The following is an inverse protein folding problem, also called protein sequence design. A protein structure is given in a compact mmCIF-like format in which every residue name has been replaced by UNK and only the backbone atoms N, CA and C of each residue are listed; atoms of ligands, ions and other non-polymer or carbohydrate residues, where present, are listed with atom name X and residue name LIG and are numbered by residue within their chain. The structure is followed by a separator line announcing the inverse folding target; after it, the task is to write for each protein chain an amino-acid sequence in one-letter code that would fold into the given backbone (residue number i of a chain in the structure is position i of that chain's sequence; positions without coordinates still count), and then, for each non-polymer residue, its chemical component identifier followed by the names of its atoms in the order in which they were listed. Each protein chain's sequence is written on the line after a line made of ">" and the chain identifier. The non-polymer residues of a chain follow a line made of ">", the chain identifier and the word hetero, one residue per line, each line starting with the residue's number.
data_IF_854949011865
#
_entry.id   IF_854949011865
#
_cell.length_a   1.000
_cell.length_b   1.000
_cell.length_c   1.000
_cell.angle_alpha   90.00
_cell.angle_beta   90.00
_cell.angle_gamma   90.00
#
_symmetry.space_group_name_H-M   'P 1'
#
loop_
_entity.id
_entity.type
_entity.pdbx_description
1 polymer ?
#
# COMPACT_ATOMS: atom_id res chain seq x y z
N UNK A 1 1.24 12.77 2.00
CA UNK A 1 1.58 12.68 0.76
C UNK A 1 2.63 13.70 0.08
N UNK A 2 3.73 13.77 -0.66
CA UNK A 2 4.78 14.48 -1.43
C UNK A 2 3.92 15.42 -2.53
N UNK A 3 4.05 16.47 -2.83
CA UNK A 3 3.54 17.20 -3.91
C UNK A 3 3.27 16.88 -5.03
N UNK A 4 4.02 15.71 -5.73
CA UNK A 4 3.59 15.21 -6.78
C UNK A 4 2.83 13.94 -6.55
N UNK A 5 2.29 13.71 -5.08
CA UNK A 5 1.74 12.57 -4.85
C UNK A 5 0.24 13.11 -5.02
N UNK A 6 0.32 14.62 -4.51
CA UNK A 6 -1.06 15.54 -4.19
C UNK A 6 -1.73 15.48 -5.67
N UNK A 7 -0.90 15.27 -7.17
CA UNK A 7 -1.46 15.55 -8.28
C UNK A 7 -2.05 14.35 -8.84
N UNK A 8 -2.02 13.23 -8.34
CA UNK A 8 -2.48 12.15 -9.02
C UNK A 8 -4.34 12.15 -8.65
N UNK A 9 -4.57 11.22 -9.97
CA UNK A 9 -5.68 10.58 -10.24
C UNK A 9 -6.23 10.07 -9.02
N UNK A 10 -7.53 9.75 -8.31
CA UNK A 10 -8.49 9.08 -7.52
C UNK A 10 -7.99 7.74 -7.56
N UNK A 11 -8.17 7.07 -8.80
CA UNK A 11 -7.47 5.81 -9.14
C UNK A 11 -6.00 5.48 -8.55
N UNK A 12 -4.97 6.65 -8.75
CA UNK A 12 -3.33 6.36 -8.68
C UNK A 12 -3.50 6.44 -7.36
N UNK A 13 -4.00 7.17 -6.47
CA UNK A 13 -4.11 7.26 -5.09
C UNK A 13 -4.27 6.20 -4.36
N UNK A 14 -5.66 5.66 -4.77
CA UNK A 14 -5.84 4.55 -4.41
C UNK A 14 -4.63 3.12 -4.68
N UNK A 15 -4.41 3.26 -5.53
CA UNK A 15 -3.37 1.99 -5.84
C UNK A 15 -2.31 2.42 -4.84
N UNK A 16 -1.67 3.64 -5.28
CA UNK A 16 -0.23 4.07 -4.54
C UNK A 16 -0.37 3.57 -2.73
N UNK A 17 -1.52 3.62 -2.42
CA UNK A 17 -1.95 3.25 -1.02
C UNK A 17 -1.99 2.18 -0.97
N UNK A 18 -2.20 1.12 -1.50
CA UNK A 18 -2.07 -0.47 -1.69
C UNK A 18 -0.55 -1.16 -1.77
N UNK A 19 -0.18 0.10 -2.97
CA UNK A 19 1.45 -0.54 -3.20
C UNK A 19 1.94 0.13 -1.52
N UNK A 20 1.94 0.99 -0.96
CA UNK A 20 3.03 1.36 0.67
C UNK A 20 2.11 0.30 1.48
N UNK A 21 1.12 0.01 1.57
CA UNK A 21 0.75 -1.13 2.60
C UNK A 21 1.60 -2.05 2.31
N UNK A 22 1.62 -3.00 0.75
CA UNK A 22 2.05 -4.02 0.81
C UNK A 22 3.57 -3.93 1.19
N UNK A 23 4.35 -2.70 0.74
CA UNK A 23 6.12 -3.12 1.14
C UNK A 23 6.07 -2.63 2.47
N UNK A 24 5.29 -1.92 3.22
CA UNK A 24 5.11 -1.80 4.19
C UNK A 24 5.04 -3.13 5.53
N UNK A 25 4.18 -3.94 5.01
CA UNK A 25 4.00 -4.93 5.43
C UNK A 25 4.33 -6.35 4.60
N UNK A 26 5.53 -6.32 3.99
CA UNK A 26 5.93 -7.04 3.01
C UNK A 26 6.25 -8.35 3.81
N UNK A 27 6.97 -8.87 5.05
CA UNK A 27 7.51 -9.43 5.76
C UNK A 27 6.30 -10.42 6.34
N UNK A 28 4.96 -9.86 6.22
CA UNK A 28 3.97 -10.70 6.82
C UNK A 28 2.96 -10.97 5.00
N UNK A 29 3.59 -10.61 4.37
CA UNK A 29 3.03 -10.79 3.00
C UNK A 29 3.25 -11.82 1.80
N UNK A 30 4.47 -12.12 1.97
CA UNK A 30 5.19 -11.88 0.89
C UNK A 30 5.26 -13.68 0.59
N UNK A 31 4.60 -14.52 1.70
CA UNK A 31 4.49 -16.08 1.22
C UNK A 31 2.99 -16.26 1.60
N UNK A 32 1.92 -15.25 1.94
CA UNK A 32 0.99 -15.48 2.68
C UNK A 32 -0.15 -14.87 1.69
N UNK A 33 -1.72 -16.15 1.61
CA UNK A 33 -2.76 -15.38 0.75
C UNK A 33 -3.26 -14.26 1.37
N UNK A 34 -3.77 -13.13 0.60
CA UNK A 34 -3.80 -12.07 1.50
C UNK A 34 -5.39 -11.56 0.66
N UNK A 35 -5.80 -10.93 1.14
CA UNK A 35 -7.46 -9.84 0.64
C UNK A 35 -7.29 -8.76 0.75
N UNK A 36 -7.35 -7.65 -0.54
CA UNK A 36 -7.48 -6.08 -0.39
C UNK A 36 -8.98 -5.88 -1.07
N UNK A 37 -9.67 -5.37 0.42
CA UNK A 37 -10.88 -4.84 0.32
C UNK A 37 -10.78 -3.06 -0.07
N UNK A 38 -11.52 -2.99 -0.61
CA UNK A 38 -11.49 -1.08 -1.45
C UNK A 38 -13.09 -1.10 -2.11
N UNK A 39 -13.38 0.13 -1.61
CA UNK A 39 -14.74 0.52 -2.41
C UNK A 39 -14.25 1.38 -3.63
N UNK A 40 -12.72 0.81 -4.41
CA UNK A 40 -12.99 1.50 -5.43
C UNK A 40 -12.71 0.38 -6.72
N UNK A 41 -14.03 0.08 -7.16
CA UNK A 41 -14.11 -1.00 -8.05
C UNK A 41 -13.26 -0.93 -9.09
N UNK A 42 -12.67 0.09 -9.83
CA UNK A 42 -11.57 0.22 -10.63
C UNK A 42 -10.81 -0.22 -10.51
N UNK A 43 -10.14 -0.48 -9.02
CA UNK A 43 -9.35 -1.78 -8.77
C UNK A 43 -9.18 -2.69 -9.10
N UNK A 44 -10.80 -3.55 -8.90
CA UNK A 44 -10.75 -4.93 -8.90
C UNK A 44 -10.37 -5.24 -10.62
N UNK A 45 -10.45 -4.26 -11.32
CA UNK A 45 -10.17 -4.77 -12.98
C UNK A 45 -8.60 -3.82 -13.31
N UNK A 46 -8.26 -3.36 -12.40
CA UNK A 46 -6.62 -2.77 -12.90
C UNK A 46 -5.84 -3.68 -13.30
N UNK A 47 -6.25 -4.94 -12.64
CA UNK A 47 -4.96 -6.49 -12.49
C UNK A 47 -5.01 -7.20 -13.98
N UNK A 48 -6.24 -6.89 -14.19
CA UNK A 48 -6.39 -7.42 -15.53
C UNK A 48 -6.57 -6.77 -16.81
N UNK A 49 -6.01 -5.28 -16.45
CA UNK A 49 -6.01 -4.05 -17.79
C UNK A 49 -4.74 -4.40 -18.45
N UNK A 50 -4.84 -4.64 -20.00
CA UNK A 50 -3.78 -4.83 -20.92
C UNK A 50 -2.68 -3.37 -21.31
N UNK A 51 -3.89 -2.12 -21.32
CA UNK A 51 -3.19 -0.86 -21.21
C UNK A 51 -3.29 0.17 -20.25
N UNK A 52 -2.91 -0.45 -18.79
CA UNK A 52 -2.60 0.70 -18.14
C UNK A 52 -0.85 1.90 -18.58
N UNK A 53 -1.43 2.74 -17.63
CA UNK A 53 -0.67 3.78 -17.82
C UNK A 53 0.97 3.46 -17.21
N UNK A 54 1.85 4.02 -17.47
CA UNK A 54 2.97 3.50 -17.16
C UNK A 54 3.61 3.33 -15.82
N UNK A 55 2.76 4.42 -14.64
CA UNK A 55 3.08 4.58 -13.46
C UNK A 55 2.50 3.26 -12.49
N UNK A 56 1.05 3.30 -13.32
CA UNK A 56 0.05 2.06 -13.04
C UNK A 56 1.19 0.57 -13.23
N UNK A 57 1.67 0.50 -14.65
CA UNK A 57 1.96 -0.81 -14.35
C UNK A 57 3.18 -1.07 -14.42
N UNK A 58 4.06 -0.05 -13.17
CA UNK A 58 5.19 -0.20 -12.31
C UNK A 58 4.96 -1.14 -11.31
N UNK A 59 3.78 -0.39 -10.46
CA UNK A 59 3.00 -0.82 -9.46
C UNK A 59 2.23 -2.02 -9.60
N UNK A 60 1.76 -2.36 -10.36
CA UNK A 60 1.25 -4.12 -11.08
C UNK A 60 3.03 -4.83 -10.80
N UNK A 61 3.31 -4.66 -11.78
CA UNK A 61 4.69 -5.50 -11.58
C UNK A 61 5.56 -5.44 -9.94
N UNK A 62 5.51 -4.45 -9.26
CA UNK A 62 5.80 -4.50 -8.06
C UNK A 62 5.24 -5.38 -7.22
N UNK A 63 3.60 -5.45 -7.52
CA UNK A 63 2.81 -6.01 -6.69
C UNK A 63 2.11 -7.56 -6.78
N UNK A 64 3.06 -7.71 -8.24
CA UNK A 64 3.53 -9.52 -8.92
C UNK A 64 4.11 -10.42 -7.40
N UNK A 65 4.95 -9.60 -6.63
CA UNK A 65 5.50 -10.96 -5.90
C UNK A 65 4.80 -11.60 -4.86
N UNK A 66 3.68 -10.77 -4.23
CA UNK A 66 2.20 -11.13 -3.93
C UNK A 66 1.35 -11.81 -4.19
N UNK A 67 1.21 -12.93 -3.59
CA UNK A 67 -0.64 -13.91 -3.76
C UNK A 67 -1.52 -12.67 -3.07
N UNK A 68 -2.37 -12.05 -3.43
CA UNK A 68 -3.37 -11.88 -3.32
C UNK A 68 -4.74 -11.50 -4.02
N UNK A 69 -6.03 -10.93 -4.11
CA UNK A 69 -7.15 -10.78 -4.54
C UNK A 69 -7.55 -9.15 -4.39
N UNK A 70 -8.74 -8.72 -4.76
CA UNK A 70 -8.93 -7.77 -4.69
C UNK A 70 -10.42 -7.69 -4.92
N UNK A 71 -11.34 -7.40 -3.73
CA UNK A 71 -13.05 -7.60 -3.64
C UNK A 71 -12.83 -5.93 -3.32
N UNK A 72 -14.03 -5.65 -3.67
CA UNK A 72 -15.02 -4.45 -4.13
C UNK A 72 -15.73 -5.00 -3.21
N UNK A 73 -15.55 -3.43 -1.97
CA UNK A 73 -16.66 -3.96 -1.04
C UNK A 73 -17.39 -2.18 -0.95
N UNK A 74 -18.72 -2.21 -0.41
CA UNK A 74 -19.26 -0.86 -0.18
C UNK A 74 -18.67 -0.26 0.84
N UNK A 75 -18.63 0.71 0.19
CA UNK A 75 -17.95 1.95 1.23
C UNK A 75 -18.40 2.17 2.30
N UNK A 76 -19.56 1.94 2.98
CA UNK A 76 -20.23 2.03 4.33
C UNK A 76 -19.78 0.61 5.30
N UNK A 77 -19.44 0.05 4.53
CA UNK A 77 -18.48 -1.27 4.98
C UNK A 77 -17.16 -1.24 5.34
N UNK A 78 -16.42 -0.21 4.28
CA UNK A 78 -14.87 0.11 4.21
C UNK A 78 -14.75 1.03 5.52
N UNK A 79 -15.70 1.46 6.90
CA UNK A 79 -15.36 2.48 7.51
C UNK A 79 -14.11 2.91 8.00
N UNK A 80 -13.66 1.87 8.87
CA UNK A 80 -11.90 1.87 9.39
C UNK A 80 -11.36 2.47 8.43
N UNK A 81 -11.02 2.10 7.24
CA UNK A 81 -10.15 2.55 5.98
C UNK A 81 -10.19 4.24 5.94
N UNK A 82 -12.02 4.59 5.54
CA UNK A 82 -12.27 5.85 5.14
C UNK A 82 -12.13 6.61 6.49
N UNK A 83 -12.52 6.38 7.09
CA UNK A 83 -11.69 7.70 8.68
C UNK A 83 -10.30 7.46 8.59
N UNK A 84 -9.45 6.63 8.77
CA UNK A 84 -7.60 6.52 8.70
C UNK A 84 -7.58 7.23 7.50
N UNK A 85 -8.30 7.22 6.34
CA UNK A 85 -6.93 7.81 4.75
C UNK A 85 -7.72 9.28 5.14
N UNK A 86 -8.85 9.80 6.03
CA UNK A 86 -9.43 11.46 6.10
C UNK A 86 -8.61 11.62 6.90
N UNK A 87 -8.39 11.28 8.48
CA UNK A 87 -7.41 11.85 9.23
C UNK A 87 -6.50 12.56 8.71
N UNK A 88 -6.64 13.93 9.51
CA UNK A 88 -5.73 14.67 8.97
C UNK A 88 -4.20 14.41 9.82
N UNK A 89 -2.99 14.71 9.67
CA UNK A 89 -1.82 14.43 10.16
C UNK A 89 -1.49 15.82 11.07
N UNK A 90 -1.53 16.05 12.12
CA UNK A 90 -1.18 17.19 12.90
C UNK A 90 -0.26 17.93 12.45
N UNK A 91 0.64 16.50 12.46
CA UNK A 91 2.39 17.22 12.45
C UNK A 91 2.74 16.92 11.03
N UNK A 92 2.00 17.09 9.92
CA UNK A 92 2.56 17.33 8.43
C UNK A 92 3.86 17.94 7.94
N UNK A 93 4.15 18.99 9.15
CA UNK A 93 4.94 20.23 8.97
C UNK A 93 5.76 20.06 9.38
N UNK A 94 5.92 19.41 10.57
CA UNK A 94 6.55 19.02 11.99
C UNK A 94 7.69 17.98 11.65
N UNK A 95 7.36 16.76 10.94
CA UNK A 95 8.05 15.63 10.89
C UNK A 95 9.33 15.39 10.33
N UNK A 96 9.95 15.50 11.13
CA UNK A 96 11.23 14.54 11.09
C UNK A 96 11.60 13.46 10.46
N UNK A 97 11.33 12.70 9.20
CA UNK A 97 11.50 11.72 8.77
C UNK A 97 12.29 10.87 9.45
N UNK A 98 13.47 11.44 10.42
CA UNK A 98 14.48 10.70 11.05
C UNK A 98 14.23 9.72 12.42
N UNK A 99 12.44 9.92 12.74
CA UNK A 99 12.20 9.86 14.65
C UNK A 99 11.56 8.27 14.27
N UNK A 100 11.17 8.30 13.05
CA UNK A 100 10.03 6.62 13.16
C UNK A 100 11.21 5.48 12.76
N UNK A 101 11.52 4.78 14.09
CA UNK A 101 11.80 3.23 13.32
C UNK A 101 10.91 3.16 12.45
N UNK A 102 11.04 2.74 11.24
CA UNK A 102 10.68 2.53 10.13
C UNK A 102 10.55 0.29 10.36
N UNK A 103 11.51 0.26 10.55
CA UNK A 103 11.85 -1.60 11.27
C UNK A 103 10.85 -2.32 11.92
N UNK A 104 10.31 -3.04 11.62
CA UNK A 104 9.59 -3.89 12.53
C UNK A 104 10.03 -4.99 12.97
N UNK A 105 9.80 -5.48 14.48
CA UNK A 105 10.57 -5.98 14.97
C UNK A 105 10.83 -7.37 14.63
N UNK A 106 10.48 -7.51 13.95
CA UNK A 106 10.62 -9.10 13.02
C UNK A 106 11.58 -8.80 12.16
N UNK A 107 11.75 -7.68 11.46
CA UNK A 107 12.48 -7.21 10.36
C UNK A 107 14.15 -7.39 10.66
N UNK A 108 14.51 -7.51 12.68
CA UNK A 108 15.71 -7.68 12.80
C UNK A 108 16.28 -9.01 12.86
N UNK A 109 15.29 -9.99 12.96
CA UNK A 109 15.63 -11.17 13.18
C UNK A 109 16.67 -12.21 12.29
N UNK A 110 16.26 -11.50 10.98
CA UNK A 110 17.49 -11.78 10.17
C UNK A 110 18.83 -11.56 9.91
N UNK A 111 19.33 -10.73 10.53
CA UNK A 111 20.68 -10.18 10.63
C UNK A 111 21.16 -10.99 11.41
N UNK A 112 20.90 -11.31 12.46
CA UNK A 112 21.92 -12.28 13.36
C UNK A 112 22.15 -13.34 13.02
N UNK A 113 21.67 -14.07 12.09
CA UNK A 113 22.03 -15.49 11.34
C UNK A 113 23.02 -15.66 10.32
N UNK A 114 23.42 -14.65 10.25
CA UNK A 114 25.21 -14.15 9.12
C UNK A 114 26.06 -13.66 10.21
N UNK A 115 26.64 -14.83 11.35
CA UNK A 115 28.14 -14.25 11.76
C UNK A 115 28.50 -15.72 12.52
N UNK A 116 29.25 -16.16 11.09
CA UNK A 116 30.22 -17.52 11.22
C UNK A 116 31.40 -16.75 10.91
#
# INVERSE_FOLDING_TARGET
>A
MNPAEANYTTTEKEMLAIVYAFEKFRSYLIMNKSIVYTDHSALKYLFAKKDAKARLLRWILLLQEFDFKVIDTRGAENYAADHLSRLKNPYENIFDPKEINETFPLESVNKVAHKD
#
